data_IF_766758135729
#
_entry.id   IF_766758135729
#
_cell.length_a   1.000
_cell.length_b   1.000
_cell.length_c   1.000
_cell.angle_alpha   90.00
_cell.angle_beta   90.00
_cell.angle_gamma   90.00
#
_symmetry.space_group_name_H-M   'P 1'
#
loop_
_entity.id
_entity.type
_entity.pdbx_description
1 polymer ?
#
# COMPACT_ATOMS: atom_id res chain seq x y z
N UNK A 1 -20.19 -45.75 -75.49
CA UNK A 1 -18.67 -45.69 -74.15
C UNK A 1 -19.27 -44.36 -73.92
N UNK A 2 -18.95 -44.71 -72.48
CA UNK A 2 -19.35 -44.77 -70.85
C UNK A 2 -18.79 -43.32 -70.87
N UNK A 3 -19.52 -42.40 -70.23
CA UNK A 3 -19.12 -41.53 -68.65
C UNK A 3 -20.28 -40.54 -68.50
N UNK A 4 -20.88 -40.36 -67.35
CA UNK A 4 -20.30 -40.67 -66.11
C UNK A 4 -20.72 -38.61 -65.84
N UNK A 5 -22.02 -38.84 -64.86
CA UNK A 5 -22.10 -37.62 -63.90
C UNK A 5 -21.39 -36.63 -63.57
N UNK A 6 -21.23 -35.16 -62.82
CA UNK A 6 -20.68 -34.85 -61.86
C UNK A 6 -21.25 -33.34 -61.43
N UNK A 7 -22.18 -33.27 -60.04
CA UNK A 7 -22.85 -32.74 -59.79
C UNK A 7 -22.04 -31.50 -59.51
N UNK A 8 -22.29 -30.02 -59.22
CA UNK A 8 -22.25 -28.83 -58.87
C UNK A 8 -21.93 -29.14 -57.29
N UNK A 9 -21.43 -29.04 -56.56
CA UNK A 9 -20.91 -28.76 -55.32
C UNK A 9 -20.51 -27.02 -54.87
N UNK A 10 -21.01 -26.39 -54.09
CA UNK A 10 -20.67 -24.83 -53.70
C UNK A 10 -20.23 -25.42 -51.82
N UNK A 11 -19.02 -25.28 -51.62
CA UNK A 11 -18.73 -25.16 -50.54
C UNK A 11 -18.65 -23.29 -49.72
N UNK A 12 -19.49 -23.00 -49.29
CA UNK A 12 -19.48 -21.83 -48.18
C UNK A 12 -18.71 -21.96 -47.37
N UNK A 13 -17.75 -21.90 -47.12
CA UNK A 13 -16.15 -21.45 -46.00
C UNK A 13 -16.90 -20.48 -45.23
N UNK A 14 -17.78 -20.66 -43.90
CA UNK A 14 -17.75 -20.23 -42.91
C UNK A 14 -16.81 -19.89 -41.99
N UNK A 15 -15.63 -18.53 -42.10
CA UNK A 15 -15.00 -18.15 -41.07
C UNK A 15 -15.69 -18.14 -39.69
N UNK A 16 -15.67 -18.81 -39.03
CA UNK A 16 -15.77 -18.79 -37.22
C UNK A 16 -15.00 -17.69 -36.96
N UNK A 17 -15.02 -16.39 -36.74
CA UNK A 17 -14.64 -15.79 -35.66
C UNK A 17 -14.40 -15.88 -34.76
N UNK A 18 -13.67 -16.58 -34.10
CA UNK A 18 -13.64 -16.81 -32.39
C UNK A 18 -13.62 -15.58 -31.54
N UNK A 19 -14.23 -15.27 -31.32
CA UNK A 19 -14.38 -13.89 -30.02
C UNK A 19 -13.96 -14.65 -28.83
N UNK A 20 -12.39 -14.33 -28.28
CA UNK A 20 -12.38 -14.81 -27.11
C UNK A 20 -12.67 -13.40 -26.30
N UNK A 21 -13.65 -14.01 -25.80
CA UNK A 21 -14.17 -13.41 -24.73
C UNK A 21 -13.43 -13.87 -23.49
N UNK A 22 -12.44 -12.01 -23.14
CA UNK A 22 -11.80 -12.35 -21.83
C UNK A 22 -12.44 -12.68 -20.65
N UNK A 23 -12.52 -13.50 -19.85
CA UNK A 23 -14.03 -14.23 -18.95
C UNK A 23 -13.57 -13.41 -17.95
N UNK A 24 -14.10 -13.16 -17.34
CA UNK A 24 -13.98 -11.79 -16.41
C UNK A 24 -13.68 -13.10 -15.28
N UNK A 25 -12.66 -12.55 -14.52
CA UNK A 25 -11.49 -13.94 -13.72
C UNK A 25 -12.87 -14.45 -12.59
N UNK A 26 -13.12 -15.56 -12.76
CA UNK A 26 -13.05 -16.31 -11.59
C UNK A 26 -12.14 -15.94 -10.25
N UNK A 27 -12.90 -15.31 -9.10
CA UNK A 27 -11.60 -15.27 -7.87
C UNK A 27 -11.70 -16.57 -7.76
N UNK A 28 -10.45 -17.50 -8.09
CA UNK A 28 -10.03 -18.18 -7.36
C UNK A 28 -9.70 -17.71 -6.15
N UNK A 29 -10.50 -18.52 -5.02
CA UNK A 29 -10.33 -18.37 -3.76
C UNK A 29 -8.75 -19.25 -3.35
N UNK A 30 -7.63 -18.65 -3.63
CA UNK A 30 -6.72 -19.83 -3.54
C UNK A 30 -6.01 -20.18 -1.77
N UNK A 31 -5.83 -21.43 -1.85
CA UNK A 31 -5.11 -21.97 -0.38
C UNK A 31 -4.70 -21.45 0.38
N UNK A 32 -3.79 -20.09 0.00
CA UNK A 32 -3.33 -19.04 0.52
C UNK A 32 -4.27 -18.22 1.33
N UNK A 33 -6.10 -18.36 0.94
CA UNK A 33 -6.13 -17.08 1.26
C UNK A 33 -6.52 -17.73 2.88
N UNK A 34 -6.69 -18.85 3.45
CA UNK A 34 -7.37 -19.60 4.50
C UNK A 34 -6.02 -18.68 5.55
N UNK A 35 -4.57 -19.41 5.81
CA UNK A 35 -3.59 -19.15 6.52
C UNK A 35 -3.49 -17.18 6.12
N UNK A 36 -3.55 -16.59 5.30
CA UNK A 36 -3.52 -15.18 5.21
C UNK A 36 -4.49 -14.70 6.39
N UNK A 37 -5.92 -14.99 6.43
CA UNK A 37 -7.14 -14.70 7.20
C UNK A 37 -7.02 -15.16 8.53
N UNK A 38 -6.52 -16.00 8.97
CA UNK A 38 -5.87 -16.42 9.97
C UNK A 38 -4.35 -15.84 10.71
N UNK A 39 -3.77 -15.12 9.92
CA UNK A 39 -2.71 -13.98 10.61
C UNK A 39 -3.16 -12.89 11.04
N UNK A 40 -4.20 -12.63 9.78
CA UNK A 40 -5.04 -11.31 9.86
C UNK A 40 -5.26 -11.31 11.10
N UNK A 41 -6.38 -12.37 11.44
CA UNK A 41 -7.05 -12.39 12.73
C UNK A 41 -6.20 -12.55 14.46
N UNK A 42 -4.86 -12.38 14.05
CA UNK A 42 -4.07 -12.66 15.34
C UNK A 42 -3.57 -11.24 15.09
N UNK A 43 -3.48 -10.45 14.22
CA UNK A 43 -2.93 -8.89 14.32
C UNK A 43 -4.09 -8.63 14.82
N UNK A 44 -4.96 -8.40 14.30
CA UNK A 44 -6.02 -7.93 14.87
C UNK A 44 -6.92 -7.91 16.21
N UNK A 45 -6.34 -9.62 16.91
CA UNK A 45 -6.45 -9.63 17.87
C UNK A 45 -5.96 -8.65 19.12
N UNK A 46 -4.30 -8.90 18.31
CA UNK A 46 -3.32 -7.96 19.16
C UNK A 46 -3.35 -6.48 19.28
N UNK A 47 -4.50 -6.00 17.87
CA UNK A 47 -4.71 -4.67 17.71
C UNK A 47 -5.72 -4.17 18.93
N UNK A 48 -6.87 -4.94 18.87
CA UNK A 48 -8.01 -4.76 19.33
C UNK A 48 -8.03 -4.51 20.47
N UNK A 49 -7.04 -4.50 21.00
CA UNK A 49 -6.73 -3.88 22.80
C UNK A 49 -6.57 -2.70 23.08
N UNK A 50 -6.03 -1.65 21.91
CA UNK A 50 -6.00 -0.45 21.45
C UNK A 50 -6.92 0.59 21.66
N UNK A 51 -7.32 1.40 21.82
CA UNK A 51 -8.37 3.06 21.60
C UNK A 51 -7.87 2.57 19.93
N UNK A 52 -9.39 2.49 19.69
CA UNK A 52 -9.68 2.70 17.80
C UNK A 52 -9.32 1.99 17.04
N UNK A 53 -9.08 0.66 17.29
CA UNK A 53 -9.18 -0.49 16.74
C UNK A 53 -10.33 -1.88 16.47
N UNK A 54 -10.90 -1.25 17.50
CA UNK A 54 -12.34 -2.43 18.58
C UNK A 54 -13.04 -2.60 16.76
N UNK A 55 -13.23 -1.49 16.41
CA UNK A 55 -14.01 -1.61 14.90
C UNK A 55 -13.70 -2.27 13.71
N UNK A 56 -12.01 -2.85 14.32
CA UNK A 56 -11.81 -3.53 12.93
C UNK A 56 -11.94 -5.15 13.37
N UNK A 57 -12.11 -5.51 14.69
CA UNK A 57 -12.57 -6.46 14.80
C UNK A 57 -13.74 -7.11 14.60
N UNK A 58 -14.53 -6.39 13.74
CA UNK A 58 -16.13 -6.39 13.37
C UNK A 58 -16.37 -6.34 12.03
N UNK A 59 -15.24 -5.82 11.67
CA UNK A 59 -15.18 -5.48 9.99
C UNK A 59 -15.37 -6.45 9.09
N UNK A 60 -16.06 -6.32 7.66
CA UNK A 60 -15.65 -6.96 6.51
C UNK A 60 -14.65 -6.70 5.96
N UNK A 61 -13.71 -7.76 5.38
CA UNK A 61 -12.21 -7.07 4.89
C UNK A 61 -12.77 -7.64 3.04
N UNK A 62 -11.62 -6.72 2.78
CA UNK A 62 -11.23 -6.69 0.96
C UNK A 62 -9.65 -6.65 1.20
N UNK A 63 -9.64 -7.80 0.38
CA UNK A 63 -7.96 -8.16 0.59
C UNK A 63 -7.75 -8.06 -1.23
N UNK A 64 -6.95 -7.63 -1.70
CA UNK A 64 -6.47 -7.03 -2.99
C UNK A 64 -4.83 -7.26 -2.62
N UNK A 65 -3.81 -7.37 -3.94
CA UNK A 65 -3.14 -7.55 -4.52
C UNK A 65 -2.49 -6.15 -4.08
N UNK A 66 -1.25 -6.08 -3.73
CA UNK A 66 -0.45 -4.06 -4.27
C UNK A 66 0.62 -4.37 -5.28
N UNK A 67 0.56 -5.14 -6.21
CA UNK A 67 1.56 -4.85 -7.95
C UNK A 67 1.65 -6.80 -7.82
N UNK A 68 1.96 -6.75 -9.36
CA UNK A 68 2.31 -7.84 -9.81
C UNK A 68 3.50 -8.28 -8.91
N UNK A 69 3.74 -10.14 -8.63
CA UNK A 69 4.41 -11.05 -7.85
C UNK A 69 5.78 -10.48 -6.97
N UNK A 70 4.56 -9.40 -6.19
CA UNK A 70 5.05 -8.58 -5.19
C UNK A 70 5.06 -9.65 -3.48
N UNK A 71 4.00 -10.68 -4.42
CA UNK A 71 3.30 -11.73 -2.72
C UNK A 71 3.17 -10.62 -1.62
N UNK A 72 2.06 -9.33 -1.95
CA UNK A 72 1.78 -8.41 -1.51
C UNK A 72 0.40 -7.96 -1.18
N UNK A 73 -0.48 -8.14 -0.09
CA UNK A 73 -1.99 -7.42 -0.27
C UNK A 73 -2.26 -6.32 0.64
N UNK A 74 -3.16 -5.50 0.07
CA UNK A 74 -3.52 -4.27 1.34
C UNK A 74 -5.41 -5.11 1.64
N UNK A 75 -5.51 -5.24 2.98
CA UNK A 75 -6.56 -5.52 3.51
C UNK A 75 -7.78 -4.39 3.71
N UNK A 76 -8.23 -3.77 3.22
CA UNK A 76 -9.10 -3.19 3.64
C UNK A 76 -10.17 -3.56 4.61
N UNK A 77 -10.91 -2.85 5.62
CA UNK A 77 -11.96 -3.23 6.73
C UNK A 77 -13.07 -2.08 6.84
N UNK A 78 -14.05 -2.77 6.26
CA UNK A 78 -15.22 -1.88 6.27
C UNK A 78 -15.87 -1.93 6.83
N UNK A 79 -16.99 -0.70 7.40
CA UNK A 79 -18.51 -0.91 8.49
C UNK A 79 -19.31 -0.90 7.79
N UNK A 80 -20.11 -1.62 6.94
CA UNK A 80 -21.09 -1.23 6.05
C UNK A 80 -20.13 -0.76 4.94
N UNK A 81 -20.73 0.00 3.98
CA UNK A 81 -19.63 0.63 2.83
C UNK A 81 -18.71 1.93 3.28
N UNK A 82 -18.42 2.00 4.34
CA UNK A 82 -17.44 2.95 5.03
C UNK A 82 -15.65 2.24 5.17
N UNK A 83 -14.91 2.25 4.81
CA UNK A 83 -13.79 1.79 5.73
C UNK A 83 -13.34 2.81 6.57
N UNK A 84 -13.06 1.97 7.70
CA UNK A 84 -12.62 2.16 9.22
C UNK A 84 -10.94 1.63 9.30
N UNK A 85 -10.61 1.72 8.33
CA UNK A 85 -8.85 1.20 8.37
C UNK A 85 -8.41 -0.01 7.53
N UNK A 86 -7.11 -0.14 7.57
CA UNK A 86 -6.34 -1.42 6.68
C UNK A 86 -5.28 -2.11 7.09
N UNK A 87 -4.29 -2.87 6.69
CA UNK A 87 -3.05 -3.34 6.48
C UNK A 87 -2.85 -3.31 5.58
N UNK A 88 -1.10 -3.59 5.02
CA UNK A 88 -0.38 -4.13 4.61
C UNK A 88 0.33 -4.96 4.33
N UNK A 89 0.18 -6.53 4.03
CA UNK A 89 0.88 -7.51 4.32
C UNK A 89 1.35 -8.19 3.36
N UNK A 90 2.54 -8.64 3.83
CA UNK A 90 3.43 -9.66 2.76
C UNK A 90 3.72 -11.18 2.81
N UNK A 91 4.09 -11.63 2.01
CA UNK A 91 4.25 -13.30 2.42
C UNK A 91 5.64 -13.55 2.77
N UNK A 92 5.83 -14.01 3.67
CA UNK A 92 7.31 -14.18 3.98
C UNK A 92 7.94 -15.47 2.82
N UNK A 93 9.26 -15.51 2.51
CA UNK A 93 10.37 -16.40 1.76
C UNK A 93 9.65 -17.90 2.19
N UNK A 94 9.12 -18.76 1.27
CA UNK A 94 9.90 -20.39 1.84
C UNK A 94 8.38 -21.03 2.96
N UNK A 95 7.14 -20.04 2.47
CA UNK A 95 5.71 -20.20 3.55
C UNK A 95 6.44 -20.20 4.48
N UNK A 96 7.02 -19.26 4.92
CA UNK A 96 7.55 -18.78 6.50
C UNK A 96 6.38 -18.41 7.37
N UNK A 97 5.29 -18.02 6.37
CA UNK A 97 3.94 -17.27 6.87
C UNK A 97 3.92 -15.72 5.95
N UNK A 98 3.32 -15.05 7.02
CA UNK A 98 3.56 -13.74 6.53
C UNK A 98 4.12 -12.22 7.52
N UNK A 99 4.03 -11.13 7.36
CA UNK A 99 4.25 -10.47 7.83
C UNK A 99 3.58 -8.78 7.75
N UNK A 100 3.21 -8.31 8.65
CA UNK A 100 2.64 -7.05 8.83
C UNK A 100 3.66 -5.67 8.68
N UNK A 101 3.14 -5.06 7.54
CA UNK A 101 4.42 -4.28 7.31
C UNK A 101 3.96 -2.40 7.72
N UNK A 102 2.29 -2.61 7.19
CA UNK A 102 1.46 -1.23 7.85
C UNK A 102 0.59 -1.80 7.99
N UNK A 103 0.01 -0.97 9.21
CA UNK A 103 -1.76 -0.46 9.24
C UNK A 103 -2.24 1.04 9.81
N UNK A 104 -3.25 0.74 9.32
CA UNK A 104 -3.66 2.50 9.55
C UNK A 104 -5.38 2.31 10.17
N UNK A 105 -5.86 3.46 10.61
CA UNK A 105 -7.21 3.67 10.67
C UNK A 105 -7.80 4.93 10.10
N UNK A 106 -8.92 5.11 9.68
CA UNK A 106 -9.50 6.22 8.73
C UNK A 106 -10.47 6.11 7.82
N UNK A 107 -11.30 6.90 7.31
CA UNK A 107 -12.19 6.30 6.25
C UNK A 107 -11.47 6.49 4.81
N UNK A 108 -10.65 7.00 4.57
CA UNK A 108 -9.25 7.22 3.36
C UNK A 108 -8.07 5.94 3.52
N UNK A 109 -8.35 4.54 3.30
CA UNK A 109 -6.56 4.28 3.76
C UNK A 109 -6.34 4.41 2.65
N UNK A 110 -4.56 3.92 2.30
CA UNK A 110 -3.64 3.69 1.17
C UNK A 110 -4.31 3.04 -0.23
N UNK A 111 -4.42 3.08 -0.96
CA UNK A 111 -5.34 2.98 -2.31
C UNK A 111 -6.48 2.53 -2.02
N UNK A 112 -7.20 3.61 -1.38
CA UNK A 112 -8.92 3.97 -1.29
C UNK A 112 -9.50 4.29 -3.13
N UNK A 113 -10.33 3.67 -2.99
CA UNK A 113 -10.98 3.91 -4.94
C UNK A 113 -11.51 5.34 -4.29
N UNK A 114 -12.06 6.11 -3.60
CA UNK A 114 -12.69 7.15 -3.52
C UNK A 114 -12.03 8.32 -3.78
N UNK A 115 -10.67 8.12 -2.83
CA UNK A 115 -9.09 8.93 -3.37
C UNK A 115 -8.89 9.07 -4.63
N UNK A 116 -8.33 8.12 -5.03
CA UNK A 116 -7.78 8.15 -6.50
C UNK A 116 -9.45 8.59 -7.56
N UNK A 117 -10.43 8.06 -7.20
CA UNK A 117 -11.43 8.76 -8.63
C UNK A 117 -11.65 10.03 -7.72
N UNK A 118 -11.44 11.30 -6.84
CA UNK A 118 -11.53 12.51 -6.85
C UNK A 118 -10.07 13.09 -7.47
N UNK A 119 -8.84 12.10 -7.42
CA UNK A 119 -7.55 12.52 -7.70
C UNK A 119 -7.74 12.40 -9.55
N UNK A 120 -8.27 11.90 -9.96
CA UNK A 120 -8.35 11.55 -11.39
C UNK A 120 -9.42 12.54 -12.10
N UNK A 121 -10.50 12.85 -11.12
CA UNK A 121 -11.45 13.87 -11.37
C UNK A 121 -10.85 15.04 -11.72
N UNK A 122 -9.75 15.30 -10.76
CA UNK A 122 -8.65 16.90 -10.69
C UNK A 122 -8.01 16.92 -11.86
N UNK A 123 -7.74 15.75 -12.42
CA UNK A 123 -6.97 15.70 -13.56
C UNK A 123 -7.65 15.59 -15.05
N UNK A 124 -9.03 15.65 -14.35
CA UNK A 124 -9.89 15.81 -15.81
C UNK A 124 -9.77 14.43 -16.52
N UNK A 125 -9.56 13.14 -16.13
CA UNK A 125 -9.52 11.68 -16.19
C UNK A 125 -10.54 10.61 -15.96
N UNK A 126 -11.42 11.51 -15.74
CA UNK A 126 -12.86 10.27 -15.66
C UNK A 126 -13.29 9.75 -16.80
N UNK A 127 -14.01 8.49 -16.52
CA UNK A 127 -14.41 7.86 -17.86
C UNK A 127 -15.28 8.36 -18.96
N UNK A 128 -15.67 9.72 -18.92
CA UNK A 128 -15.92 10.62 -20.16
C UNK A 128 -15.11 11.16 -20.53
N UNK A 129 -14.16 11.53 -20.30
CA UNK A 129 -12.89 12.04 -20.86
C UNK A 129 -11.86 11.29 -21.49
N UNK A 130 -11.95 10.07 -21.12
CA UNK A 130 -11.35 8.59 -21.26
C UNK A 130 -11.87 8.19 -22.39
N UNK A 131 -12.90 9.25 -23.36
CA UNK A 131 -14.23 7.76 -24.18
C UNK A 131 -15.01 6.59 -23.88
N UNK A 132 -15.26 7.13 -22.65
CA UNK A 132 -16.08 5.89 -21.99
C UNK A 132 -14.93 4.32 -21.93
N UNK A 133 -13.23 4.09 -22.00
CA UNK A 133 -13.11 3.45 -21.91
C UNK A 133 -12.58 3.12 -20.30
N UNK A 134 -12.35 2.32 -19.70
CA UNK A 134 -11.73 1.93 -18.36
C UNK A 134 -10.37 2.24 -18.31
N UNK A 135 -9.58 2.97 -17.16
CA UNK A 135 -8.73 3.12 -17.20
C UNK A 135 -8.18 1.53 -16.42
N UNK A 136 -6.77 1.30 -16.56
CA UNK A 136 -5.93 0.16 -16.27
C UNK A 136 -5.28 0.78 -14.75
N UNK A 137 -5.75 0.45 -13.58
CA UNK A 137 -5.00 0.88 -12.37
C UNK A 137 -4.67 -0.05 -11.58
N UNK A 138 -3.09 0.00 -11.44
CA UNK A 138 -2.29 -1.10 -10.82
C UNK A 138 -1.94 -0.33 -9.47
N UNK A 139 -2.13 -0.99 -8.26
CA UNK A 139 -1.26 -0.55 -6.90
C UNK A 139 -0.34 -1.14 -7.20
N UNK A 140 0.91 -0.28 -6.88
CA UNK A 140 2.39 -0.70 -6.95
C UNK A 140 3.41 -0.01 -5.46
N UNK A 141 3.55 -0.92 -4.97
CA UNK A 141 3.99 -0.21 -3.24
C UNK A 141 5.66 -0.75 -3.40
N UNK A 142 6.39 0.33 -2.47
CA UNK A 142 7.60 0.07 -2.56
C UNK A 142 8.08 0.12 -0.89
N UNK A 143 7.52 0.81 -0.42
CA UNK A 143 7.39 0.79 1.31
C UNK A 143 6.86 1.86 1.82
N UNK A 144 6.22 2.27 2.82
CA UNK A 144 5.36 2.58 3.76
C UNK A 144 5.53 4.42 3.19
N UNK A 145 6.45 4.90 2.74
CA UNK A 145 6.19 6.34 1.93
C UNK A 145 6.79 6.17 1.00
N UNK A 146 6.60 4.88 -0.01
CA UNK A 146 6.49 5.28 -1.36
C UNK A 146 5.39 3.96 -1.92
N UNK A 147 4.36 4.85 -1.85
CA UNK A 147 2.74 3.87 -2.31
C UNK A 147 2.32 4.57 -3.59
N UNK A 148 2.16 4.16 -4.73
CA UNK A 148 1.38 4.52 -5.99
C UNK A 148 0.19 3.81 -6.65
N UNK A 149 -0.78 4.67 -7.36
CA UNK A 149 -1.56 4.32 -8.30
C UNK A 149 -0.35 4.23 -9.39
N UNK A 150 -0.13 3.95 -10.33
CA UNK A 150 0.24 3.41 -11.83
C UNK A 150 -1.25 3.09 -12.84
N UNK A 151 -1.81 4.44 -13.83
CA UNK A 151 -2.50 4.80 -14.45
C UNK A 151 -2.47 4.41 -15.79
N UNK A 152 -3.02 4.21 -16.47
CA UNK A 152 -2.78 3.60 -17.50
C UNK A 152 -4.00 4.58 -18.59
N UNK A 153 -3.36 5.29 -19.46
CA UNK A 153 -4.05 6.42 -20.05
C UNK A 153 -4.71 5.58 -21.40
N UNK A 154 -5.57 5.82 -22.32
CA UNK A 154 -6.04 4.94 -24.02
C UNK A 154 -4.83 5.52 -24.97
N UNK A 155 -4.28 6.89 -24.27
CA UNK A 155 -3.39 7.50 -25.58
C UNK A 155 -1.72 7.18 -25.21
N UNK A 156 -1.83 5.92 -24.06
CA UNK A 156 -0.63 5.02 -24.07
C UNK A 156 0.52 6.20 -23.15
N UNK A 157 -0.28 7.28 -22.02
CA UNK A 157 0.42 7.84 -21.16
C UNK A 157 0.17 7.50 -20.22
N UNK A 158 1.55 7.07 -19.60
CA UNK A 158 1.20 6.34 -17.99
C UNK A 158 1.11 7.57 -16.40
N UNK A 159 0.32 7.71 -15.72
CA UNK A 159 0.55 8.81 -14.76
C UNK A 159 1.36 7.86 -13.57
N UNK A 160 1.97 8.18 -12.67
CA UNK A 160 2.26 7.54 -10.91
C UNK A 160 1.61 9.09 -10.03
N UNK A 161 0.15 8.40 -8.71
CA UNK A 161 -0.48 9.06 -8.23
C UNK A 161 0.00 8.98 -6.96
N UNK A 162 0.31 9.35 -6.33
CA UNK A 162 0.54 8.69 -4.39
C UNK A 162 -0.80 8.30 -4.17
N UNK A 163 -1.10 6.44 -3.69
CA UNK A 163 -1.39 6.09 -3.15
C UNK A 163 -2.41 6.04 -2.04
N UNK A 164 -2.44 7.43 -1.26
CA UNK A 164 -3.03 7.94 -0.25
C UNK A 164 -4.02 9.73 -0.42
N UNK A 165 -2.60 10.26 -1.39
CA UNK A 165 -3.35 11.87 -1.83
C UNK A 165 -4.05 11.46 -3.36
N UNK A 166 -3.90 10.97 -4.01
CA UNK A 166 -3.77 10.60 -5.45
C UNK A 166 -3.28 12.10 -6.62
N UNK A 167 -2.63 12.48 -5.38
CA UNK A 167 -1.29 13.98 -6.46
C UNK A 167 -0.43 12.97 -7.58
N UNK A 168 -0.57 13.54 -8.42
CA UNK A 168 0.70 13.28 -9.34
C UNK A 168 1.87 13.46 -9.02
N UNK A 169 2.68 12.40 -9.35
CA UNK A 169 4.47 12.40 -8.66
C UNK A 169 5.02 12.91 -10.16
N UNK A 170 6.03 13.92 -10.01
CA UNK A 170 6.60 14.13 -11.33
C UNK A 170 7.79 13.11 -11.71
N UNK A 171 7.25 11.89 -12.27
CA UNK A 171 7.87 10.79 -12.82
C UNK A 171 7.39 10.08 -13.77
N UNK A 172 8.19 9.32 -14.62
CA UNK A 172 8.28 8.61 -15.67
C UNK A 172 8.31 7.30 -15.40
N UNK A 173 8.21 6.12 -15.89
CA UNK A 173 8.36 4.51 -16.19
C UNK A 173 9.63 4.25 -15.89
N UNK A 174 10.53 4.55 -16.22
CA UNK A 174 12.19 4.65 -16.48
C UNK A 174 12.72 5.18 -14.57
N UNK A 175 12.21 6.18 -14.14
CA UNK A 175 12.28 6.12 -12.79
C UNK A 175 11.97 5.75 -11.22
N UNK A 176 10.36 5.05 -12.26
CA UNK A 176 10.00 4.35 -11.22
C UNK A 176 10.65 2.72 -10.89
N UNK A 177 11.26 2.44 -12.33
CA UNK A 177 11.81 0.81 -12.44
C UNK A 177 13.17 0.89 -11.49
N UNK A 178 13.66 1.93 -11.72
CA UNK A 178 15.20 2.23 -10.87
C UNK A 178 15.15 2.08 -9.71
N UNK A 179 14.04 3.35 -8.83
CA UNK A 179 13.23 3.20 -7.71
C UNK A 179 13.34 1.73 -6.96
N UNK A 180 12.07 0.89 -8.10
CA UNK A 180 11.52 -0.40 -7.17
C UNK A 180 12.52 -1.18 -7.16
N UNK A 181 13.40 -1.23 -8.31
CA UNK A 181 14.52 -2.51 -8.17
C UNK A 181 15.74 -2.03 -6.79
N UNK A 182 15.99 -0.97 -6.87
CA UNK A 182 16.50 -0.69 -5.20
C UNK A 182 15.44 -1.13 -3.86
N UNK A 183 13.96 -0.99 -4.11
CA UNK A 183 13.26 -1.06 -3.13
C UNK A 183 12.71 -2.55 -2.63
N UNK A 184 12.79 -3.37 -3.69
CA UNK A 184 12.50 -4.86 -3.48
C UNK A 184 13.65 -5.52 -2.93
N UNK A 185 14.66 -5.26 -2.99
CA UNK A 185 15.72 -5.78 -1.63
C UNK A 185 15.12 -5.41 -0.53
N UNK A 186 14.31 -4.39 -0.18
CA UNK A 186 14.04 -4.26 1.41
C UNK A 186 13.40 -5.12 2.38
N UNK A 187 12.64 -5.75 1.79
CA UNK A 187 11.56 -6.50 2.42
C UNK A 187 12.07 -7.95 2.69
N UNK A 188 13.24 -8.45 1.95
CA UNK A 188 13.48 -9.86 1.69
C UNK A 188 14.80 -9.79 2.74
N UNK A 189 15.22 -8.71 3.18
CA UNK A 189 16.56 -8.44 3.55
C UNK A 189 16.66 -8.15 4.89
N UNK A 190 15.23 -7.81 5.58
CA UNK A 190 14.96 -6.70 6.78
C UNK A 190 15.48 -8.31 8.14
N UNK A 191 15.53 -9.85 7.28
CA UNK A 191 15.60 -10.66 8.71
C UNK A 191 14.57 -10.20 9.78
N UNK A 192 13.04 -10.08 8.94
CA UNK A 192 12.28 -9.58 10.17
C UNK A 192 12.01 -11.15 10.62
N UNK A 193 11.68 -11.07 11.63
CA UNK A 193 11.50 -12.24 12.70
C UNK A 193 9.92 -11.87 12.91
N UNK A 194 9.37 -12.51 12.16
CA UNK A 194 7.91 -12.93 12.03
C UNK A 194 7.86 -12.38 13.39
N UNK A 195 6.61 -11.32 13.74
CA UNK A 195 5.57 -11.69 15.19
C UNK A 195 5.45 -12.72 15.64
N UNK A 196 5.89 -12.81 16.70
CA UNK A 196 5.90 -14.40 17.77
C UNK A 196 4.27 -14.74 17.58
N UNK A 197 4.74 -15.69 17.41
CA UNK A 197 3.43 -16.56 16.82
C UNK A 197 1.98 -16.19 17.80
N UNK A 198 2.31 -15.19 18.82
CA UNK A 198 0.96 -14.61 19.20
C UNK A 198 1.49 -13.15 19.91
N UNK A 199 1.33 -12.07 18.87
CA UNK A 199 1.50 -10.98 18.51
C UNK A 199 0.75 -9.91 19.61
N UNK A 200 1.14 -9.09 20.73
CA UNK A 200 0.54 -8.59 21.33
C UNK A 200 1.09 -7.15 21.27
N UNK A 201 0.43 -6.03 21.53
CA UNK A 201 0.83 -4.63 21.62
C UNK A 201 1.28 -4.36 22.98
N UNK A 202 2.36 -3.84 23.23
CA UNK A 202 3.21 -4.40 24.54
C UNK A 202 3.30 -2.66 25.45
N UNK A 203 3.49 -1.89 24.54
CA UNK A 203 3.25 -0.15 24.96
C UNK A 203 2.97 0.28 23.40
N UNK A 204 2.15 1.69 23.75
CA UNK A 204 1.68 2.32 22.53
C UNK A 204 1.91 4.29 23.22
N UNK A 205 2.65 4.66 22.84
CA UNK A 205 2.76 5.98 23.32
C UNK A 205 2.77 7.18 21.82
N UNK A 206 2.19 7.98 22.37
CA UNK A 206 1.13 9.20 21.59
C UNK A 206 2.09 10.95 22.23
N UNK A 207 2.85 11.29 21.24
CA UNK A 207 3.06 12.19 20.98
C UNK A 207 2.08 13.63 20.88
N UNK A 208 2.49 14.64 20.89
CA UNK A 208 1.50 15.97 20.60
C UNK A 208 1.34 16.03 18.96
N UNK A 209 0.03 16.50 18.76
CA UNK A 209 0.14 16.87 17.12
C UNK A 209 0.78 18.41 17.13
N UNK A 210 1.30 18.74 16.27
CA UNK A 210 1.99 20.14 15.84
C UNK A 210 2.26 20.30 14.04
N UNK A 211 1.94 21.35 14.26
CA UNK A 211 2.29 22.48 12.86
C UNK A 211 3.24 21.36 12.15
N UNK A 212 3.51 21.02 11.08
CA UNK A 212 4.79 19.84 10.10
C UNK A 212 5.46 21.11 9.69
N UNK A 213 4.72 22.26 9.18
CA UNK A 213 5.48 23.46 8.38
C UNK A 213 5.82 24.72 9.30
N UNK A 214 5.53 24.63 10.39
CA UNK A 214 5.79 26.04 11.35
C UNK A 214 7.20 26.09 11.52
N UNK A 215 8.00 24.79 11.62
CA UNK A 215 9.58 24.94 11.65
C UNK A 215 9.64 23.80 10.16
N UNK A 216 11.08 24.24 10.14
CA UNK A 216 11.30 23.49 8.43
C UNK A 216 12.83 22.90 8.53
N UNK A 217 13.08 22.13 9.91
CA UNK A 217 14.58 21.98 10.23
C UNK A 217 14.94 20.58 9.22
N UNK A 218 14.37 20.41 8.28
CA UNK A 218 15.14 19.50 7.43
C UNK A 218 15.82 20.41 6.69
N UNK A 219 15.57 21.72 6.19
CA UNK A 219 16.81 22.68 5.40
C UNK A 219 17.91 23.43 5.74
N UNK A 220 17.61 23.16 7.13
CA UNK A 220 18.57 24.11 7.93
C UNK A 220 19.23 23.25 8.63
N UNK A 221 18.66 22.08 9.48
CA UNK A 221 19.17 21.06 10.67
C UNK A 221 20.02 19.84 10.12
N UNK A 222 20.28 19.14 11.07
CA UNK A 222 21.08 17.89 10.64
C UNK A 222 19.80 16.85 11.29
N UNK A 223 19.87 15.69 10.53
CA UNK A 223 19.05 14.69 11.04
C UNK A 223 19.95 14.08 12.53
N UNK A 224 18.16 13.65 13.39
CA UNK A 224 18.15 13.67 14.48
C UNK A 224 19.00 11.98 14.45
N UNK A 225 20.50 11.46 15.21
CA UNK A 225 20.73 10.54 15.56
C UNK A 225 20.03 9.44 16.38
N UNK A 226 18.59 8.67 16.31
CA UNK A 226 17.61 7.77 16.55
C UNK A 226 18.26 6.82 16.69
N UNK A 227 18.72 5.99 17.88
CA UNK A 227 20.02 4.49 18.04
C UNK A 227 18.63 3.28 17.96
N UNK A 228 17.68 3.33 18.69
CA UNK A 228 16.60 2.31 18.93
C UNK A 228 15.41 2.91 19.27
N UNK A 229 14.28 2.19 18.84
CA UNK A 229 12.61 2.55 19.11
C UNK A 229 12.50 2.64 20.86
N UNK A 230 13.71 2.45 21.45
CA UNK A 230 13.42 2.89 23.12
C UNK A 230 13.28 4.67 22.94
N UNK A 231 14.75 4.86 22.33
CA UNK A 231 15.12 6.56 22.65
C UNK A 231 13.81 7.28 21.57
N UNK A 232 13.42 6.98 20.69
CA UNK A 232 12.30 7.65 19.89
C UNK A 232 11.00 7.46 21.07
N UNK A 233 10.58 6.52 21.27
CA UNK A 233 9.49 6.90 22.45
C UNK A 233 9.86 7.42 23.80
N UNK A 234 11.29 8.01 23.87
CA UNK A 234 11.67 8.44 25.04
C UNK A 234 11.24 10.05 24.34
N UNK A 235 11.34 10.38 23.27
CA UNK A 235 11.21 11.87 22.90
C UNK A 235 10.11 11.98 22.52
N UNK A 236 8.98 10.95 22.21
CA UNK A 236 7.41 11.38 22.21
C UNK A 236 6.91 11.23 23.47
N UNK A 237 7.34 10.79 24.08
CA UNK A 237 6.86 10.99 25.60
C UNK A 237 7.54 12.22 26.06
N UNK A 238 8.64 13.28 25.75
CA UNK A 238 8.98 14.07 26.32
C UNK A 238 8.24 15.31 25.49
N UNK A 239 7.50 14.73 24.63
CA UNK A 239 6.28 16.01 23.63
C UNK A 239 7.59 16.52 22.38
N UNK A 240 8.58 15.73 22.02
CA UNK A 240 9.37 16.22 20.90
C UNK A 240 8.64 16.32 19.62
N UNK A 241 8.73 17.29 18.73
CA UNK A 241 8.03 17.66 17.66
C UNK A 241 8.96 16.85 16.43
N UNK A 242 8.40 15.15 16.49
CA UNK A 242 9.28 14.82 15.48
C UNK A 242 9.04 14.67 13.58
N UNK A 243 9.72 14.92 13.24
CA UNK A 243 9.35 14.87 11.70
C UNK A 243 10.33 14.09 10.81
N UNK A 244 9.36 13.12 10.52
CA UNK A 244 9.62 11.93 9.15
C UNK A 244 9.90 13.13 8.02
N UNK A 245 11.35 12.55 7.27
CA UNK A 245 11.35 13.52 6.11
C UNK A 245 12.16 11.96 5.22
N UNK A 246 11.81 12.01 3.96
CA UNK A 246 12.49 10.76 2.63
C UNK A 246 12.00 11.29 1.28
N UNK A 247 13.60 11.75 0.66
CA UNK A 247 13.54 11.78 -0.22
C UNK A 247 13.72 10.72 -1.19
N UNK A 248 13.11 11.34 -2.65
CA UNK A 248 12.39 10.32 -4.08
C UNK A 248 12.91 10.73 -4.56
N UNK A 249 13.47 9.71 -6.11
CA UNK A 249 13.84 10.20 -7.73
C UNK A 249 15.23 11.33 -7.91
N UNK A 250 16.00 11.31 -7.20
CA UNK A 250 17.07 11.81 -6.93
C UNK A 250 16.39 13.52 -6.35
N UNK A 251 15.60 13.65 -5.53
CA UNK A 251 15.28 14.63 -4.57
C UNK A 251 14.64 15.33 -5.47
N UNK A 252 13.53 14.65 -6.46
CA UNK A 252 12.68 15.57 -7.25
C UNK A 252 11.19 15.23 -6.85
N UNK A 253 11.44 14.71 -5.44
CA UNK A 253 10.00 14.59 -4.48
C UNK A 253 10.81 14.34 -2.98
N UNK A 254 9.50 15.22 -1.92
CA UNK A 254 9.66 14.94 -0.69
C UNK A 254 8.66 14.86 -0.04
N UNK A 255 8.70 13.46 0.73
CA UNK A 255 7.84 13.50 1.75
C UNK A 255 8.25 14.10 3.21
N UNK A 256 7.68 14.81 4.06
CA UNK A 256 7.39 15.04 5.03
C UNK A 256 6.01 14.73 5.82
N UNK A 257 6.36 14.40 7.51
CA UNK A 257 5.01 13.27 7.99
C UNK A 257 5.24 13.80 9.19
N UNK A 258 4.55 14.18 10.08
CA UNK A 258 4.35 14.01 11.78
C UNK A 258 4.76 12.75 12.42
N UNK A 259 5.84 12.45 12.69
CA UNK A 259 6.12 11.12 13.54
C UNK A 259 5.22 11.80 15.41
N UNK A 260 4.28 10.90 15.14
CA UNK A 260 3.77 11.44 16.42
C UNK A 260 3.30 10.14 17.24
N UNK A 261 3.79 9.16 17.11
CA UNK A 261 3.49 7.86 18.06
C UNK A 261 4.43 6.73 17.90
N UNK A 262 4.20 5.65 18.43
CA UNK A 262 5.21 4.22 18.37
C UNK A 262 4.28 3.18 19.48
N UNK A 263 4.26 2.24 18.53
CA UNK A 263 3.07 1.18 18.52
C UNK A 263 4.69 0.42 18.79
N UNK A 264 4.89 -0.59 19.72
CA UNK A 264 5.91 -1.52 20.34
C UNK A 264 5.23 -2.67 20.67
N UNK A 265 5.43 -3.84 19.50
CA UNK A 265 4.60 -5.08 19.86
C UNK A 265 5.59 -6.07 20.25
N UNK A 266 5.42 -7.27 21.06
CA UNK A 266 6.00 -8.28 21.61
C UNK A 266 7.39 -8.52 20.37
N UNK A 267 8.41 -8.74 21.27
CA UNK A 267 9.71 -8.96 20.51
C UNK A 267 10.22 -7.84 19.85
N UNK A 268 9.98 -6.65 20.78
CA UNK A 268 10.58 -5.22 20.82
C UNK A 268 9.81 -4.21 19.25
N UNK A 269 9.19 -5.13 18.44
CA UNK A 269 8.96 -4.70 16.83
C UNK A 269 8.15 -3.28 16.96
N UNK A 270 8.69 -2.58 16.44
CA UNK A 270 8.27 -1.05 16.59
C UNK A 270 7.95 -0.95 15.12
N UNK A 271 5.88 -0.04 15.29
CA UNK A 271 5.65 0.82 14.26
C UNK A 271 5.75 2.08 14.72
N UNK A 272 6.22 3.08 14.01
CA UNK A 272 6.27 4.35 14.31
C UNK A 272 4.82 5.01 13.72
N UNK A 273 3.93 5.85 14.38
CA UNK A 273 2.65 6.44 14.16
C UNK A 273 3.12 7.79 13.34
N UNK A 274 2.04 7.85 11.90
CA UNK A 274 2.11 9.29 11.75
C UNK A 274 0.96 9.61 11.96
N UNK A 275 0.15 10.44 11.98
CA UNK A 275 -1.12 11.39 11.77
C UNK A 275 -1.34 12.08 10.32
N UNK A 276 -2.11 11.94 9.64
CA UNK A 276 -3.05 12.86 8.56
C UNK A 276 -3.91 12.98 8.54
N UNK A 277 -4.40 13.83 8.16
CA UNK A 277 -5.66 14.91 7.70
C UNK A 277 -7.18 13.85 8.21
N UNK A 278 -6.82 12.95 7.39
CA UNK A 278 -8.07 11.85 7.26
C UNK A 278 -7.55 10.68 8.18
N UNK A 279 -6.70 10.25 8.54
CA UNK A 279 -6.23 9.40 9.43
C UNK A 279 -5.10 9.23 10.12
N UNK A 280 -4.27 8.20 10.14
CA UNK A 280 -3.72 7.37 11.29
C UNK A 280 -2.59 6.18 10.71
N UNK A 281 -1.60 6.27 10.28
CA UNK A 281 -1.01 4.95 9.97
C UNK A 281 0.21 4.60 10.44
N UNK A 282 1.05 3.67 10.56
CA UNK A 282 1.55 2.72 11.86
C UNK A 282 2.76 2.32 10.51
N UNK A 283 4.18 2.28 10.71
CA UNK A 283 4.77 1.87 9.69
C UNK A 283 6.16 1.24 10.32
N UNK A 284 6.32 -0.24 9.96
CA UNK A 284 7.00 -0.66 10.60
C UNK A 284 8.65 0.32 10.94
N UNK A 285 9.41 0.17 11.88
CA UNK A 285 10.18 1.47 11.96
C UNK A 285 11.42 1.14 11.49
N UNK A 286 11.63 -0.15 11.72
CA UNK A 286 13.14 -0.62 11.02
C UNK A 286 12.92 -0.71 9.55
N UNK A 287 12.05 -0.77 8.70
CA UNK A 287 11.76 -0.66 7.43
C UNK A 287 12.17 0.90 7.16
N UNK A 288 11.32 1.55 7.78
CA UNK A 288 11.50 3.14 7.27
C UNK A 288 12.75 4.22 7.95
N UNK A 289 13.25 3.74 8.90
CA UNK A 289 14.62 4.02 8.95
C UNK A 289 15.80 4.10 7.90
N UNK A 290 15.45 3.26 7.15
CA UNK A 290 16.32 2.82 5.69
C UNK A 290 15.89 3.80 4.85
N UNK A 291 14.95 4.41 4.77
CA UNK A 291 14.77 5.62 3.25
C UNK A 291 14.47 6.91 4.08
N UNK A 292 14.35 6.90 5.39
CA UNK A 292 13.94 8.22 5.93
C UNK A 292 14.89 8.67 7.07
N UNK A 293 14.49 9.94 7.13
CA UNK A 293 15.14 10.90 8.01
C UNK A 293 14.55 11.00 9.27
N UNK A 294 14.81 11.91 10.52
CA UNK A 294 13.67 11.92 11.69
C UNK A 294 14.78 13.66 12.14
N UNK A 295 13.95 14.24 11.75
CA UNK A 295 14.22 15.65 12.25
C UNK A 295 13.69 16.26 13.61
N UNK A 296 13.61 17.08 14.53
CA UNK A 296 12.94 17.77 15.65
C UNK A 296 12.70 19.20 15.16
#
# INVERSE_FOLDING_TARGET
MRFLSASLLITLLLFSYSADAFAAGQAVKPASSDKLNRQIDTWLKGLGAEPGFKKLLTAKREIMPIGPGTHGWVVHFLNGNKTTGYMIVHALPNDRGYHLTEYGLGEHPLFAMSTLHDGLARLGLTAADNGNKPLLKERLYINPLLAVWHIHTTEGTSLYLDAYTAEELPIGAEQWASTAEAGESSYLLTGVTSLASSPKLERAVRGQSFDLYARLPWLTGQPLRIKDSKMLAGKLSGKAELRLTSEWFDGSWLAVAPLNGIHVWTGGIAYIQIEQEEGTRYFLYDEVKRHASVYE
#
